data_IF_347285983168
#
_entry.id   IF_347285983168
#
_cell.length_a   1.000
_cell.length_b   1.000
_cell.length_c   1.000
_cell.angle_alpha   90.00
_cell.angle_beta   90.00
_cell.angle_gamma   90.00
#
_symmetry.space_group_name_H-M   'P 1'
#
loop_
_entity.id
_entity.type
_entity.pdbx_description
1 polymer ?
#
# COMPACT_ATOMS: atom_id res chain seq x y z
N UNK A 1 68.39 -52.09 -20.32
CA UNK A 1 68.21 -50.30 -20.03
C UNK A 1 67.10 -50.22 -20.66
N UNK A 2 66.01 -49.52 -20.41
CA UNK A 2 64.83 -49.01 -21.34
C UNK A 2 65.09 -47.86 -22.23
N UNK A 3 65.75 -48.36 -23.41
CA UNK A 3 65.92 -47.17 -24.56
C UNK A 3 64.51 -46.12 -24.70
N UNK A 4 63.55 -46.44 -24.06
CA UNK A 4 62.37 -45.12 -24.10
C UNK A 4 62.84 -44.03 -22.95
N UNK A 5 63.15 -44.35 -21.69
CA UNK A 5 63.51 -44.18 -21.13
C UNK A 5 64.48 -43.05 -21.31
N UNK A 6 65.66 -43.42 -21.70
CA UNK A 6 67.06 -42.95 -21.88
C UNK A 6 66.16 -42.09 -23.15
N UNK A 7 65.27 -42.27 -24.09
CA UNK A 7 65.17 -41.12 -25.42
C UNK A 7 64.46 -40.09 -24.48
N UNK A 8 63.40 -40.31 -23.85
CA UNK A 8 62.01 -39.65 -23.64
C UNK A 8 63.68 -38.40 -22.35
N UNK A 9 64.66 -38.97 -21.50
CA UNK A 9 65.17 -38.21 -20.71
C UNK A 9 66.33 -36.63 -21.88
N UNK A 10 66.82 -37.90 -22.76
CA UNK A 10 67.05 -37.06 -23.78
C UNK A 10 66.10 -36.12 -24.48
N UNK A 11 65.32 -36.16 -24.56
CA UNK A 11 64.47 -35.16 -25.31
C UNK A 11 63.88 -33.94 -24.34
N UNK A 12 63.69 -34.70 -22.84
CA UNK A 12 63.84 -33.50 -21.66
C UNK A 12 64.66 -32.66 -21.47
N UNK A 13 65.98 -33.18 -21.79
CA UNK A 13 67.08 -32.68 -21.89
C UNK A 13 67.42 -31.25 -22.70
N UNK A 14 67.28 -31.72 -24.11
CA UNK A 14 67.45 -31.30 -25.44
C UNK A 14 66.10 -30.10 -25.30
N UNK A 15 65.39 -30.22 -24.72
CA UNK A 15 64.27 -29.19 -24.62
C UNK A 15 64.69 -28.24 -23.59
N UNK A 16 65.30 -28.12 -22.44
CA UNK A 16 66.12 -27.27 -22.15
C UNK A 16 67.12 -26.58 -22.03
N UNK A 17 67.46 -27.05 -23.25
CA UNK A 17 69.04 -26.15 -24.09
C UNK A 17 68.67 -25.50 -25.00
N UNK A 18 69.22 -24.10 -24.71
CA UNK A 18 68.31 -22.94 -25.65
C UNK A 18 69.21 -22.89 -26.95
N UNK A 19 70.34 -22.63 -27.29
CA UNK A 19 71.09 -23.33 -28.41
C UNK A 19 72.22 -24.61 -28.42
N UNK A 20 71.90 -24.94 -30.05
CA UNK A 20 73.08 -25.93 -30.23
C UNK A 20 74.32 -25.27 -30.52
N UNK A 21 74.71 -25.25 -29.87
CA UNK A 21 76.54 -24.76 -30.45
C UNK A 21 77.35 -26.84 -30.82
N UNK A 22 77.61 -26.01 -31.64
CA UNK A 22 79.04 -27.06 -31.87
C UNK A 22 79.12 -28.38 -31.38
N UNK A 23 79.41 -27.95 -29.60
CA UNK A 23 79.66 -29.14 -28.86
C UNK A 23 78.55 -29.85 -28.53
N UNK A 24 77.34 -29.15 -28.11
CA UNK A 24 76.37 -29.98 -27.68
C UNK A 24 75.98 -30.40 -29.03
N UNK A 25 75.44 -29.99 -30.25
CA UNK A 25 75.24 -30.41 -31.15
C UNK A 25 75.42 -32.16 -31.17
N UNK A 26 77.14 -32.23 -31.32
CA UNK A 26 78.30 -33.32 -31.04
C UNK A 26 77.53 -34.20 -30.13
N UNK A 27 77.74 -33.65 -29.20
CA UNK A 27 76.88 -34.57 -27.47
C UNK A 27 75.59 -35.22 -28.10
N UNK A 28 74.86 -34.48 -28.49
CA UNK A 28 73.45 -35.22 -29.23
C UNK A 28 73.61 -36.22 -30.09
N UNK A 29 74.36 -35.59 -30.80
CA UNK A 29 74.59 -36.91 -32.52
C UNK A 29 74.99 -38.48 -31.47
N UNK A 30 76.23 -38.22 -30.40
CA UNK A 30 76.71 -39.17 -30.12
C UNK A 30 75.61 -40.39 -29.24
N UNK A 31 74.48 -39.00 -28.54
CA UNK A 31 73.53 -40.18 -27.39
C UNK A 31 72.71 -40.64 -28.61
N UNK A 32 72.16 -39.89 -29.37
CA UNK A 32 71.40 -40.26 -30.65
C UNK A 32 71.94 -41.54 -31.20
N UNK A 33 73.20 -41.72 -31.44
CA UNK A 33 73.74 -43.01 -32.17
C UNK A 33 73.55 -44.09 -31.25
N UNK A 34 74.18 -43.81 -29.80
CA UNK A 34 74.12 -44.85 -28.75
C UNK A 34 72.10 -45.60 -28.98
N UNK A 35 71.91 -44.65 -28.67
CA UNK A 35 70.02 -45.20 -28.63
C UNK A 35 69.66 -45.84 -29.55
N UNK A 36 69.62 -45.47 -31.14
CA UNK A 36 70.12 -45.73 -32.59
C UNK A 36 70.06 -47.01 -32.75
N UNK A 37 71.60 -47.60 -32.59
CA UNK A 37 72.63 -48.12 -32.56
C UNK A 37 72.27 -49.81 -32.96
N UNK A 38 70.94 -50.11 -32.30
CA UNK A 38 70.64 -51.65 -32.60
C UNK A 38 68.98 -50.97 -33.54
N UNK A 39 68.51 -51.87 -33.82
CA UNK A 39 67.07 -52.21 -34.19
C UNK A 39 65.65 -51.88 -33.67
N UNK A 40 66.12 -50.86 -32.19
CA UNK A 40 65.40 -50.03 -31.71
C UNK A 40 64.23 -49.22 -32.32
N UNK A 41 62.92 -49.08 -31.94
CA UNK A 41 61.98 -48.34 -32.45
C UNK A 41 61.40 -47.38 -31.15
N UNK A 42 61.13 -46.45 -31.00
CA UNK A 42 60.74 -45.50 -30.24
C UNK A 42 58.67 -45.60 -29.95
N UNK A 43 58.71 -45.80 -29.12
CA UNK A 43 57.42 -45.71 -28.29
C UNK A 43 56.30 -44.54 -28.89
N UNK A 44 55.63 -44.08 -29.35
CA UNK A 44 55.12 -43.25 -29.76
C UNK A 44 54.00 -42.14 -28.77
N UNK A 45 53.73 -43.24 -27.84
CA UNK A 45 52.81 -42.94 -26.48
C UNK A 45 53.79 -42.30 -25.64
N UNK A 46 55.00 -42.46 -25.40
CA UNK A 46 56.24 -42.27 -24.34
C UNK A 46 57.06 -40.94 -24.87
N UNK A 47 56.84 -40.92 -26.38
CA UNK A 47 57.28 -39.62 -26.75
C UNK A 47 56.15 -38.47 -26.80
N UNK A 48 54.75 -38.72 -26.71
CA UNK A 48 53.66 -37.98 -26.70
C UNK A 48 53.96 -37.21 -25.21
N UNK A 49 54.06 -38.54 -24.09
CA UNK A 49 53.80 -38.57 -22.83
C UNK A 49 54.76 -36.64 -22.14
N UNK A 50 56.36 -37.38 -22.54
CA UNK A 50 57.06 -36.21 -22.51
C UNK A 50 56.51 -34.58 -23.25
N UNK A 51 56.82 -34.87 -24.73
CA UNK A 51 55.90 -33.83 -24.93
C UNK A 51 54.85 -32.56 -24.11
N UNK A 52 53.82 -33.79 -23.65
CA UNK A 52 52.75 -32.96 -22.29
C UNK A 52 53.34 -32.63 -21.36
N UNK A 53 54.45 -33.21 -20.92
CA UNK A 53 55.44 -33.05 -19.38
C UNK A 53 56.19 -31.17 -19.71
N UNK A 54 56.23 -31.46 -20.70
CA UNK A 54 57.30 -30.04 -21.26
C UNK A 54 56.57 -28.83 -20.90
N UNK A 55 56.43 -27.86 -19.63
CA UNK A 55 55.90 -26.77 -19.08
C UNK A 55 55.95 -25.37 -20.24
N UNK A 56 57.09 -25.31 -20.99
CA UNK A 56 57.55 -24.46 -21.01
C UNK A 56 57.39 -24.55 -23.12
N UNK A 57 56.17 -23.91 -23.06
CA UNK A 57 55.75 -23.56 -24.68
C UNK A 57 56.81 -23.53 -25.77
N UNK A 58 57.53 -22.62 -25.28
CA UNK A 58 58.55 -22.17 -26.72
C UNK A 58 59.74 -23.30 -26.54
N UNK A 59 60.19 -23.86 -25.53
CA UNK A 59 61.27 -25.37 -25.46
C UNK A 59 60.55 -25.93 -26.68
N UNK A 60 59.35 -26.53 -26.13
CA UNK A 60 58.55 -27.49 -27.02
C UNK A 60 58.60 -27.20 -28.23
N UNK A 61 58.03 -25.85 -29.15
CA UNK A 61 57.95 -25.65 -30.07
C UNK A 61 59.24 -25.47 -30.96
N UNK A 62 60.42 -25.59 -30.08
CA UNK A 62 61.46 -25.01 -30.34
C UNK A 62 62.05 -26.72 -31.46
N UNK A 63 61.71 -27.58 -30.14
CA UNK A 63 62.79 -29.13 -30.00
C UNK A 63 62.62 -29.64 -31.48
N UNK A 64 61.70 -29.62 -32.40
CA UNK A 64 61.45 -30.23 -33.49
C UNK A 64 62.33 -29.89 -34.27
N UNK A 65 63.22 -28.23 -34.10
CA UNK A 65 63.95 -27.50 -34.96
C UNK A 65 65.27 -28.60 -34.50
N UNK A 66 65.62 -28.76 -33.10
CA UNK A 66 66.91 -28.83 -33.13
C UNK A 66 67.25 -30.63 -33.27
N UNK A 67 65.96 -31.27 -32.74
CA UNK A 67 65.70 -32.94 -33.80
C UNK A 67 66.57 -33.01 -35.07
N UNK A 68 65.70 -32.03 -35.90
CA UNK A 68 65.78 -32.12 -37.35
C UNK A 68 67.36 -32.02 -37.73
N UNK A 69 68.00 -30.95 -36.80
CA UNK A 69 69.26 -30.68 -37.16
C UNK A 69 70.24 -31.39 -36.45
N UNK A 70 69.69 -32.21 -35.43
CA UNK A 70 70.89 -33.21 -34.92
C UNK A 70 70.49 -34.19 -36.07
N UNK A 71 69.03 -34.86 -36.53
CA UNK A 71 68.98 -35.90 -37.38
C UNK A 71 69.86 -35.55 -38.74
N UNK A 72 70.00 -34.66 -39.39
CA UNK A 72 70.48 -34.05 -40.54
C UNK A 72 72.29 -34.34 -40.88
N UNK A 73 72.71 -34.01 -39.32
CA UNK A 73 74.21 -34.08 -38.98
C UNK A 73 74.84 -35.42 -39.02
N UNK A 74 74.16 -36.45 -38.55
CA UNK A 74 73.90 -37.92 -38.47
C UNK A 74 74.64 -38.21 -39.92
N UNK A 75 75.67 -39.35 -40.20
CA UNK A 75 76.08 -40.03 -41.32
C UNK A 75 75.46 -40.84 -41.90
N UNK A 76 75.62 -41.86 -40.32
CA UNK A 76 74.54 -42.98 -40.88
C UNK A 76 73.15 -43.12 -41.13
N UNK A 77 72.71 -43.78 -42.49
CA UNK A 77 71.91 -43.36 -42.67
C UNK A 77 70.55 -43.93 -41.72
N UNK A 78 71.04 -45.17 -41.51
CA UNK A 78 69.68 -45.92 -40.81
C UNK A 78 69.23 -45.50 -39.42
N UNK A 79 70.32 -44.43 -38.69
CA UNK A 79 69.85 -43.82 -37.51
C UNK A 79 69.47 -42.43 -37.49
N UNK A 80 69.76 -41.59 -38.78
CA UNK A 80 69.27 -40.28 -39.31
C UNK A 80 67.66 -41.20 -39.94
N UNK A 81 67.76 -41.67 -40.07
CA UNK A 81 65.95 -42.11 -40.87
C UNK A 81 65.36 -42.18 -39.68
N UNK A 82 65.69 -43.10 -38.35
CA UNK A 82 65.09 -43.18 -37.16
C UNK A 82 64.70 -42.09 -36.18
N UNK A 83 65.90 -41.08 -36.28
CA UNK A 83 66.13 -40.00 -35.54
C UNK A 83 64.94 -38.89 -36.37
N UNK A 84 64.82 -38.86 -37.83
CA UNK A 84 64.10 -38.12 -38.73
C UNK A 84 62.48 -38.50 -38.57
N UNK A 85 62.30 -39.78 -38.05
CA UNK A 85 61.21 -39.90 -37.68
C UNK A 85 60.63 -39.73 -36.63
N UNK A 86 61.32 -39.41 -34.93
CA UNK A 86 61.40 -38.93 -34.12
C UNK A 86 60.78 -37.88 -34.41
N UNK A 87 61.88 -36.71 -34.96
CA UNK A 87 61.26 -35.19 -35.00
C UNK A 87 59.88 -34.91 -36.17
N UNK A 88 58.92 -35.82 -36.92
CA UNK A 88 57.84 -36.20 -37.65
C UNK A 88 57.20 -36.07 -36.68
N UNK A 89 57.21 -37.29 -35.51
CA UNK A 89 56.55 -37.32 -34.51
C UNK A 89 55.98 -36.22 -33.38
N UNK A 90 56.98 -35.45 -33.22
CA UNK A 90 56.90 -34.39 -32.20
C UNK A 90 56.55 -33.59 -32.80
N UNK A 91 57.13 -33.36 -34.08
CA UNK A 91 56.34 -31.74 -35.07
C UNK A 91 55.00 -32.11 -35.00
N UNK A 92 54.44 -33.48 -35.45
CA UNK A 92 53.18 -33.78 -35.30
C UNK A 92 52.43 -33.46 -34.27
N UNK A 93 52.91 -33.94 -32.84
CA UNK A 93 51.88 -33.74 -31.55
C UNK A 93 52.13 -32.29 -31.02
N UNK A 94 53.26 -31.06 -31.22
CA UNK A 94 52.93 -29.84 -31.00
C UNK A 94 51.97 -29.31 -31.95
N UNK A 95 52.05 -29.43 -33.20
CA UNK A 95 50.57 -28.71 -34.05
C UNK A 95 49.42 -29.54 -33.32
N UNK A 96 49.69 -30.68 -32.83
CA UNK A 96 47.92 -31.29 -31.72
C UNK A 96 47.78 -30.55 -30.62
N UNK A 97 49.12 -30.37 -30.26
CA UNK A 97 48.66 -29.24 -28.56
C UNK A 97 48.12 -28.45 -28.47
N UNK A 98 48.63 -27.16 -29.68
CA UNK A 98 48.91 -25.89 -30.18
C UNK A 98 47.24 -26.01 -30.56
N UNK A 99 46.95 -26.98 -31.39
CA UNK A 99 45.19 -27.21 -31.59
C UNK A 99 44.47 -27.29 -30.19
N UNK A 100 44.90 -28.27 -29.66
CA UNK A 100 44.14 -29.05 -28.54
C UNK A 100 43.86 -27.50 -27.11
N UNK A 101 45.17 -26.16 -27.63
CA UNK A 101 44.93 -25.00 -26.33
C UNK A 101 43.61 -24.44 -26.87
N UNK A 102 43.73 -23.90 -28.02
CA UNK A 102 42.86 -22.61 -29.04
C UNK A 102 41.85 -23.95 -28.70
N UNK A 103 41.32 -24.89 -28.52
CA UNK A 103 39.89 -25.15 -28.72
C UNK A 103 39.38 -25.21 -26.63
N UNK A 104 40.66 -25.59 -26.31
CA UNK A 104 40.23 -25.19 -24.63
C UNK A 104 40.23 -24.15 -24.40
N UNK A 105 40.55 -22.62 -25.01
CA UNK A 105 40.53 -21.70 -24.40
C UNK A 105 39.32 -21.34 -25.23
N UNK A 106 38.86 -21.52 -25.74
CA UNK A 106 37.58 -21.22 -26.86
C UNK A 106 35.96 -22.25 -26.40
N UNK A 107 36.55 -23.22 -25.51
CA UNK A 107 35.70 -23.62 -24.58
C UNK A 107 35.57 -23.02 -23.73
N UNK A 108 36.75 -22.76 -22.89
CA UNK A 108 36.82 -21.80 -21.31
C UNK A 108 35.59 -20.50 -21.77
N UNK A 109 36.06 -19.66 -23.01
CA UNK A 109 35.06 -18.05 -23.54
C UNK A 109 33.68 -18.97 -23.41
N UNK A 110 33.40 -19.57 -24.03
CA UNK A 110 31.84 -19.91 -24.30
C UNK A 110 30.76 -20.49 -23.19
N UNK A 111 31.91 -21.00 -21.87
CA UNK A 111 31.78 -21.59 -20.87
C UNK A 111 30.76 -20.00 -20.11
N UNK A 112 31.79 -19.29 -19.81
CA UNK A 112 32.33 -17.80 -19.13
C UNK A 112 30.39 -16.98 -20.06
N UNK A 113 30.65 -17.22 -20.89
CA UNK A 113 29.48 -16.50 -21.19
C UNK A 113 27.91 -17.09 -21.24
N UNK A 114 28.00 -17.82 -21.71
CA UNK A 114 26.85 -19.31 -20.95
C UNK A 114 26.45 -19.23 -19.52
N UNK A 115 27.52 -18.74 -18.87
CA UNK A 115 27.40 -18.36 -17.28
C UNK A 115 26.73 -16.92 -16.87
N UNK A 116 27.43 -16.27 -17.71
CA UNK A 116 27.06 -14.54 -17.53
C UNK A 116 25.36 -14.41 -18.02
N UNK A 117 25.27 -15.51 -19.47
CA UNK A 117 23.74 -15.17 -19.87
C UNK A 117 22.57 -15.78 -19.09
N UNK A 118 22.94 -17.03 -17.87
CA UNK A 118 22.27 -18.02 -17.13
C UNK A 118 22.25 -17.24 -15.70
N UNK A 119 23.06 -16.18 -15.05
CA UNK A 119 22.92 -14.82 -14.32
C UNK A 119 22.22 -13.91 -14.71
N UNK A 120 21.75 -13.51 -15.58
CA UNK A 120 21.12 -12.53 -16.66
C UNK A 120 19.74 -12.97 -16.76
N UNK A 121 19.66 -14.07 -16.60
CA UNK A 121 18.41 -15.21 -17.14
C UNK A 121 17.94 -15.12 -15.69
N UNK A 122 18.65 -15.40 -14.61
CA UNK A 122 17.71 -15.40 -13.42
C UNK A 122 17.91 -14.06 -12.22
N UNK A 123 18.11 -13.10 -12.46
CA UNK A 123 17.85 -11.97 -12.17
C UNK A 123 16.65 -10.72 -13.19
N UNK A 124 16.00 -11.72 -14.49
CA UNK A 124 15.64 -11.26 -15.30
C UNK A 124 13.79 -12.09 -14.41
N UNK A 125 14.32 -13.49 -13.99
CA UNK A 125 12.97 -14.10 -13.74
C UNK A 125 12.66 -13.40 -12.29
N UNK A 126 13.63 -13.15 -11.49
CA UNK A 126 13.57 -12.36 -10.03
C UNK A 126 12.76 -11.07 -10.60
N UNK A 127 13.08 -10.08 -11.31
CA UNK A 127 12.40 -9.29 -11.58
C UNK A 127 10.73 -9.33 -12.41
N UNK A 128 11.06 -10.19 -12.96
CA UNK A 128 9.31 -10.48 -13.38
C UNK A 128 8.29 -11.54 -12.37
N UNK A 129 9.27 -11.57 -11.38
CA UNK A 129 7.98 -12.08 -9.63
C UNK A 129 7.84 -10.87 -9.73
N UNK A 130 8.85 -10.10 -8.99
CA UNK A 130 8.50 -8.45 -8.40
C UNK A 130 7.48 -7.79 -9.12
N UNK A 131 7.37 -7.70 -10.70
CA UNK A 131 6.60 -7.18 -11.65
C UNK A 131 5.13 -8.00 -11.38
N UNK A 132 5.22 -9.07 -11.39
CA UNK A 132 3.56 -9.90 -11.49
C UNK A 132 3.18 -9.53 -10.21
N UNK A 133 4.06 -9.38 -9.27
CA UNK A 133 3.30 -9.28 -7.48
C UNK A 133 2.90 -7.72 -7.54
N UNK A 134 3.81 -6.85 -8.38
CA UNK A 134 3.05 -5.27 -7.95
C UNK A 134 2.09 -5.25 -9.23
N UNK A 135 2.14 -5.98 -10.03
CA UNK A 135 0.75 -6.05 -10.80
C UNK A 135 -0.72 -6.35 -10.40
N UNK A 136 -0.56 -7.10 -9.46
CA UNK A 136 -1.77 -7.70 -8.74
C UNK A 136 -2.29 -6.81 -7.72
N UNK A 137 -1.15 -6.18 -6.43
CA UNK A 137 -1.51 -5.32 -5.39
C UNK A 137 -2.14 -4.00 -6.43
N UNK A 138 -1.71 -3.54 -7.87
CA UNK A 138 -2.28 -2.46 -8.39
C UNK A 138 -4.05 -2.59 -8.72
N UNK A 139 -4.04 -3.76 -9.06
CA UNK A 139 -5.05 -4.34 -9.87
C UNK A 139 -6.15 -4.10 -8.37
N UNK A 140 -6.02 -4.58 -7.06
CA UNK A 140 -6.80 -5.22 -5.96
C UNK A 140 -7.36 -3.45 -5.50
N UNK A 141 -5.88 -2.49 -5.41
CA UNK A 141 -6.43 -1.36 -5.32
C UNK A 141 -6.91 -0.53 -6.39
N UNK A 142 -6.92 -0.80 -7.35
CA UNK A 142 -7.88 -0.07 -8.63
C UNK A 142 -9.06 -0.89 -8.30
N UNK A 143 -9.72 -2.39 -7.96
CA UNK A 143 -11.50 -2.47 -7.61
C UNK A 143 -11.71 -1.62 -6.53
N UNK A 144 -10.90 -1.74 -5.28
CA UNK A 144 -11.05 -0.73 -4.06
C UNK A 144 -11.60 0.18 -4.32
N UNK A 145 -10.68 1.17 -5.68
CA UNK A 145 -10.86 2.57 -5.77
C UNK A 145 -12.21 2.64 -6.60
N UNK A 146 -12.74 1.30 -7.53
CA UNK A 146 -14.07 1.75 -7.83
C UNK A 146 -14.89 1.74 -7.69
N UNK A 147 -14.95 0.84 -6.51
CA UNK A 147 -15.88 0.45 -5.61
C UNK A 147 -16.11 1.18 -4.25
N UNK A 148 -15.58 2.20 -4.05
CA UNK A 148 -15.63 3.75 -3.30
C UNK A 148 -15.59 4.45 -4.84
N UNK A 149 -15.85 4.90 -5.26
CA UNK A 149 -15.87 5.97 -6.32
C UNK A 149 -17.55 5.75 -6.71
N UNK A 150 -17.92 4.44 -6.96
CA UNK A 150 -19.35 4.15 -6.80
C UNK A 150 -20.22 4.07 -5.47
N UNK A 151 -19.52 4.06 -4.33
CA UNK A 151 -20.31 4.46 -3.14
C UNK A 151 -20.04 5.80 -3.25
N UNK A 152 -18.92 6.79 -3.61
CA UNK A 152 -18.88 7.98 -3.06
C UNK A 152 -20.14 8.50 -4.26
N UNK A 153 -20.27 8.50 -6.04
CA UNK A 153 -21.04 8.47 -6.27
C UNK A 153 -22.69 8.88 -5.93
N UNK A 154 -23.05 7.48 -5.35
CA UNK A 154 -23.92 6.80 -4.83
C UNK A 154 -24.66 8.21 -3.77
N UNK A 155 -23.44 8.41 -2.98
CA UNK A 155 -23.68 9.11 -1.66
C UNK A 155 -23.85 10.47 -2.08
N UNK A 156 -23.66 11.21 -3.12
CA UNK A 156 -23.39 12.55 -3.87
C UNK A 156 -24.70 12.54 -4.66
N UNK A 157 -25.66 11.48 -5.20
CA UNK A 157 -26.83 11.33 -5.81
C UNK A 157 -27.99 11.85 -5.09
N UNK A 158 -27.71 10.54 -3.82
CA UNK A 158 -28.48 10.84 -2.10
C UNK A 158 -28.57 12.04 -1.78
N UNK A 159 -27.43 12.99 -1.35
CA UNK A 159 -27.57 13.95 -1.17
C UNK A 159 -28.20 14.91 -1.78
N UNK A 160 -28.31 14.76 -3.05
CA UNK A 160 -28.47 15.72 -4.34
C UNK A 160 -30.05 15.89 -4.27
N UNK A 161 -30.49 14.58 -4.43
CA UNK A 161 -32.03 13.83 -4.18
C UNK A 161 -32.69 14.62 -3.07
N UNK A 162 -32.11 14.52 -1.98
CA UNK A 162 -32.75 15.07 -0.33
C UNK A 162 -32.79 16.45 -0.55
N UNK A 163 -31.70 16.92 -1.01
CA UNK A 163 -31.18 18.73 -0.89
C UNK A 163 -32.33 18.85 -1.92
N UNK A 164 -32.95 18.30 -2.88
CA UNK A 164 -33.91 19.11 -3.70
C UNK A 164 -35.22 18.92 -3.10
N UNK A 165 -35.69 17.40 -2.31
CA UNK A 165 -36.84 17.09 -1.99
C UNK A 165 -36.87 18.31 -0.58
N UNK A 166 -35.85 18.71 0.29
CA UNK A 166 -36.01 19.81 1.09
C UNK A 166 -36.51 21.08 0.17
N UNK A 167 -35.74 21.49 -0.52
CA UNK A 167 -36.31 22.64 -1.59
C UNK A 167 -37.62 22.97 -1.88
N UNK A 168 -38.32 21.63 -2.24
CA UNK A 168 -39.59 21.04 -2.96
C UNK A 168 -40.19 21.57 -1.87
N UNK A 169 -39.97 20.48 -0.37
CA UNK A 169 -40.83 20.77 0.32
C UNK A 169 -41.26 22.29 1.37
N UNK A 170 -40.15 22.91 1.31
CA UNK A 170 -40.06 24.16 1.53
C UNK A 170 -40.99 25.26 0.46
N UNK A 171 -40.49 24.97 -0.26
CA UNK A 171 -41.49 26.35 -1.09
C UNK A 171 -43.08 25.78 -1.17
N UNK A 172 -42.92 24.16 -1.44
CA UNK A 172 -44.84 23.94 -1.55
C UNK A 172 -44.79 24.20 0.05
N UNK A 173 -44.61 24.27 0.77
CA UNK A 173 -44.90 24.51 2.23
C UNK A 173 -45.33 25.24 2.49
N UNK A 174 -44.27 26.88 1.82
CA UNK A 174 -44.63 27.94 2.61
C UNK A 174 -45.79 28.67 1.14
N UNK A 175 -45.94 27.84 0.23
CA UNK A 175 -47.29 28.17 -0.82
C UNK A 175 -48.46 28.05 -0.04
N UNK A 176 -48.56 26.94 0.31
CA UNK A 176 -49.42 26.25 1.37
C UNK A 176 -49.95 27.02 2.15
N UNK A 177 -48.84 27.31 3.32
CA UNK A 177 -49.48 28.48 4.43
C UNK A 177 -49.92 29.54 3.57
N UNK A 178 -49.37 30.51 2.89
CA UNK A 178 -49.82 31.10 2.25
C UNK A 178 -51.34 31.56 1.91
N UNK A 179 -51.44 30.32 0.83
CA UNK A 179 -53.02 30.23 0.30
C UNK A 179 -54.11 29.96 1.20
N UNK A 180 -53.24 29.31 2.77
CA UNK A 180 -54.44 28.44 3.62
C UNK A 180 -54.85 29.99 4.32
N UNK A 181 -53.67 31.07 4.63
CA UNK A 181 -53.75 32.37 5.55
C UNK A 181 -54.88 33.56 4.59
N UNK A 182 -54.61 33.16 3.17
CA UNK A 182 -55.27 33.95 2.13
C UNK A 182 -56.43 34.35 2.69
N UNK A 183 -57.45 33.01 2.73
CA UNK A 183 -59.28 32.89 3.09
C UNK A 183 -59.08 33.06 4.69
N UNK A 184 -58.46 33.54 5.11
CA UNK A 184 -58.86 33.39 6.75
C UNK A 184 -58.94 35.22 7.14
N UNK A 185 -59.85 35.97 6.23
CA UNK A 185 -60.32 37.31 6.51
C UNK A 185 -61.18 38.00 7.71
N UNK A 186 -61.72 36.83 8.15
CA UNK A 186 -63.00 36.73 9.23
C UNK A 186 -62.95 36.03 10.55
N UNK A 187 -61.55 35.68 10.48
CA UNK A 187 -60.88 34.77 11.65
C UNK A 187 -60.51 35.75 12.84
N UNK A 188 -60.59 35.49 13.79
CA UNK A 188 -59.96 35.96 14.89
C UNK A 188 -58.80 35.86 15.18
N UNK A 189 -58.23 37.12 15.21
CA UNK A 189 -56.25 37.18 14.95
C UNK A 189 -55.83 35.96 16.11
N UNK A 190 -56.01 35.91 17.14
CA UNK A 190 -56.30 34.81 17.91
C UNK A 190 -55.96 32.81 16.94
N UNK A 191 -56.54 32.93 16.40
CA UNK A 191 -56.50 31.78 15.74
C UNK A 191 -56.05 31.59 14.67
N UNK A 192 -55.53 32.73 13.93
CA UNK A 192 -54.75 33.25 12.55
C UNK A 192 -53.39 32.50 13.10
N UNK A 193 -53.19 33.42 14.58
CA UNK A 193 -52.01 33.56 14.81
C UNK A 193 -51.61 31.35 15.67
N UNK A 194 -52.30 31.06 16.06
CA UNK A 194 -52.32 29.99 16.53
C UNK A 194 -52.06 28.42 15.59
N UNK A 195 -52.55 28.94 13.72
CA UNK A 195 -52.66 28.18 13.15
C UNK A 195 -51.17 28.40 12.38
N UNK A 196 -50.85 29.68 12.34
CA UNK A 196 -49.64 29.89 11.67
C UNK A 196 -48.34 29.36 12.86
N UNK A 197 -48.42 29.33 14.06
CA UNK A 197 -47.43 28.60 15.13
C UNK A 197 -47.36 27.30 14.58
N UNK A 198 -48.86 26.63 14.43
CA UNK A 198 -48.65 24.71 13.93
C UNK A 198 -48.05 24.72 13.13
N UNK A 199 -48.57 25.36 12.23
CA UNK A 199 -47.87 25.12 10.66
C UNK A 199 -46.59 25.29 10.30
N UNK A 200 -45.90 26.47 11.18
CA UNK A 200 -44.52 26.31 10.98
C UNK A 200 -43.58 25.41 11.95
N UNK A 201 -44.43 24.56 13.07
CA UNK A 201 -44.12 23.91 13.88
C UNK A 201 -43.75 22.36 13.13
N UNK A 202 -44.92 22.28 12.59
CA UNK A 202 -45.11 21.14 11.47
C UNK A 202 -43.91 20.87 10.30
N UNK A 203 -43.78 21.78 9.44
CA UNK A 203 -42.65 22.48 8.46
C UNK A 203 -41.10 22.19 9.14
N UNK A 204 -40.87 22.56 10.54
CA UNK A 204 -39.83 22.60 10.81
C UNK A 204 -38.93 20.71 11.37
N UNK A 205 -40.30 20.43 11.72
CA UNK A 205 -39.97 19.27 12.42
C UNK A 205 -39.79 17.90 11.33
N UNK A 206 -40.45 18.60 9.91
CA UNK A 206 -40.29 17.36 8.49
C UNK A 206 -38.91 18.25 7.99
N UNK A 207 -38.55 19.12 8.14
CA UNK A 207 -37.56 19.09 7.61
C UNK A 207 -36.60 18.67 8.35
N UNK A 208 -36.37 18.87 9.50
CA UNK A 208 -35.65 18.32 10.82
C UNK A 208 -35.48 16.75 10.76
N UNK A 209 -36.68 16.31 10.37
CA UNK A 209 -36.39 14.70 10.05
C UNK A 209 -35.75 14.45 8.56
N UNK A 210 -36.07 15.23 7.39
CA UNK A 210 -35.31 15.23 6.19
C UNK A 210 -33.47 15.37 6.67
N UNK A 211 -33.11 16.80 7.32
CA UNK A 211 -32.04 16.28 7.97
C UNK A 211 -31.35 15.32 8.45
N UNK A 212 -31.90 15.04 9.11
CA UNK A 212 -32.06 13.17 10.39
C UNK A 212 -31.76 12.30 9.44
N UNK A 213 -32.29 11.46 8.34
CA UNK A 213 -32.04 10.69 7.16
C UNK A 213 -31.09 11.06 6.48
N UNK A 214 -30.25 12.79 5.84
CA UNK A 214 -28.93 12.77 5.25
C UNK A 214 -28.39 12.28 5.90
N UNK A 215 -28.02 12.49 7.34
CA UNK A 215 -26.83 12.43 8.26
C UNK A 215 -26.91 10.99 8.20
N UNK A 216 -27.63 9.86 8.42
CA UNK A 216 -28.17 8.52 8.44
C UNK A 216 -27.12 8.08 7.26
N UNK A 217 -27.51 8.68 5.86
CA UNK A 217 -27.20 8.25 4.91
C UNK A 217 -25.96 8.41 4.60
N UNK A 218 -24.95 9.42 4.62
CA UNK A 218 -23.86 9.68 4.86
C UNK A 218 -22.83 9.86 5.86
N UNK A 219 -23.57 8.42 6.73
CA UNK A 219 -22.75 8.57 8.22
C UNK A 219 -22.16 9.99 9.11
N UNK A 220 -22.40 10.55 9.24
CA UNK A 220 -22.87 11.81 9.20
C UNK A 220 -23.69 12.39 10.39
N UNK A 221 -22.96 11.78 11.63
CA UNK A 221 -23.99 12.26 12.89
C UNK A 221 -24.53 14.25 13.12
N UNK A 222 -25.51 14.06 13.15
CA UNK A 222 -26.56 15.52 12.73
C UNK A 222 -26.29 15.74 14.26
N UNK A 223 -26.47 15.12 15.25
CA UNK A 223 -26.68 14.77 16.85
C UNK A 223 -25.69 15.09 17.68
N UNK A 224 -25.56 15.54 18.77
CA UNK A 224 -24.70 15.80 19.66
C UNK A 224 -23.74 14.54 20.20
N UNK A 225 -22.26 14.15 20.24
CA UNK A 225 -21.42 12.80 20.25
C UNK A 225 -21.99 12.33 21.69
N UNK A 226 -22.94 11.91 21.91
CA UNK A 226 -23.53 11.25 23.50
C UNK A 226 -23.62 9.27 23.16
N UNK A 227 -22.68 8.99 24.41
CA UNK A 227 -22.64 7.51 24.20
C UNK A 227 -23.87 7.13 25.14
N UNK A 228 -25.50 6.55 24.23
CA UNK A 228 -26.16 6.26 25.19
C UNK A 228 -26.39 5.03 25.16
N UNK A 229 -25.20 4.14 25.56
CA UNK A 229 -24.91 3.02 24.98
C UNK A 229 -26.40 1.68 26.45
N UNK A 230 -26.67 1.19 25.45
CA UNK A 230 -28.17 0.22 26.22
C UNK A 230 -27.73 -0.91 27.10
N UNK A 231 -26.12 -1.10 27.61
CA UNK A 231 -25.60 -2.22 27.89
C UNK A 231 -25.15 -2.34 29.45
N UNK A 232 -26.14 -1.20 30.38
CA UNK A 232 -26.32 -1.37 32.12
C UNK A 232 -27.66 -1.41 32.08
N UNK A 233 -27.50 -2.62 33.35
CA UNK A 233 -28.83 -3.11 33.44
C UNK A 233 -29.13 -1.79 34.52
N UNK A 234 -30.51 -1.07 34.75
CA UNK A 234 -30.90 -0.67 35.56
C UNK A 234 -31.47 1.20 35.51
N UNK A 235 -32.16 1.28 34.05
CA UNK A 235 -32.07 2.97 33.83
C UNK A 235 -33.55 2.83 32.94
N UNK A 236 -35.08 2.98 33.80
CA UNK A 236 -36.03 2.88 32.76
C UNK A 236 -36.19 4.05 32.18
N UNK A 237 -35.31 5.93 32.74
CA UNK A 237 -35.21 7.04 32.11
C UNK A 237 -34.79 7.16 31.29
N UNK A 238 -34.08 6.67 30.42
CA UNK A 238 -33.30 7.29 29.46
C UNK A 238 -33.66 7.43 28.02
N UNK A 239 -34.44 7.17 27.60
CA UNK A 239 -34.48 7.19 26.23
C UNK A 239 -35.12 9.18 26.12
N UNK A 240 -35.86 9.62 26.81
CA UNK A 240 -36.04 11.42 26.37
C UNK A 240 -35.00 11.97 26.63
N UNK A 241 -34.19 11.49 28.33
CA UNK A 241 -32.94 12.29 28.50
C UNK A 241 -31.76 12.01 27.44
N UNK A 242 -31.82 10.87 26.39
CA UNK A 242 -30.98 10.71 25.08
C UNK A 242 -31.73 11.37 23.70
N UNK A 243 -32.78 11.51 23.71
CA UNK A 243 -33.42 12.21 22.54
C UNK A 243 -33.00 13.74 22.93
N UNK A 244 -33.28 13.98 24.28
CA UNK A 244 -33.06 15.62 24.15
C UNK A 244 -31.38 16.34 24.57
N UNK A 245 -30.85 15.43 24.84
CA UNK A 245 -29.15 15.44 24.59
C UNK A 245 -28.47 15.34 22.75
N UNK A 246 -29.09 13.93 22.06
CA UNK A 246 -28.74 14.12 21.05
C UNK A 246 -29.29 15.23 20.02
N UNK A 247 -30.69 15.81 20.33
CA UNK A 247 -31.42 16.68 18.89
C UNK A 247 -31.54 18.01 19.97
N UNK A 248 -30.73 18.81 20.37
CA UNK A 248 -31.00 19.95 21.53
C UNK A 248 -31.66 21.00 20.66
N UNK A 249 -31.51 21.32 19.56
CA UNK A 249 -32.23 22.08 18.46
C UNK A 249 -33.85 21.78 18.09
N UNK A 250 -33.45 20.49 18.19
CA UNK A 250 -35.40 20.39 18.23
C UNK A 250 -36.35 20.19 18.97
N UNK A 251 -35.87 19.76 20.23
CA UNK A 251 -36.32 19.74 21.30
C UNK A 251 -36.45 21.60 22.26
N UNK A 252 -35.61 22.44 21.18
CA UNK A 252 -35.88 23.55 21.92
C UNK A 252 -36.42 24.26 21.29
N UNK A 253 -36.68 24.50 19.60
CA UNK A 253 -37.61 24.97 18.83
C UNK A 253 -39.00 24.49 19.54
N UNK A 254 -38.93 23.46 19.66
CA UNK A 254 -40.65 22.28 19.78
C UNK A 254 -40.93 23.05 21.49
N UNK A 255 -40.33 22.96 22.50
CA UNK A 255 -40.31 23.62 23.41
C UNK A 255 -41.12 25.53 23.40
N UNK A 256 -39.98 26.49 22.58
CA UNK A 256 -40.13 27.79 22.43
C UNK A 256 -41.84 27.74 21.52
N UNK A 257 -41.97 26.92 20.79
CA UNK A 257 -43.85 26.37 19.98
C UNK A 257 -44.81 26.48 21.06
N UNK A 258 -44.28 25.18 21.81
CA UNK A 258 -45.41 24.96 22.73
C UNK A 258 -45.77 26.19 24.08
N UNK A 259 -44.37 27.13 24.48
CA UNK A 259 -44.78 28.55 25.44
C UNK A 259 -45.50 29.32 24.51
N UNK A 260 -45.18 29.48 23.00
CA UNK A 260 -45.95 30.31 22.06
C UNK A 260 -47.50 30.23 21.85
N UNK A 261 -47.58 28.98 22.38
CA UNK A 261 -48.91 28.59 21.94
C UNK A 261 -49.66 28.94 23.28
N UNK A 262 -49.22 28.40 24.64
CA UNK A 262 -49.16 28.82 25.80
C UNK A 262 -50.14 30.17 26.32
N UNK A 263 -48.71 31.26 25.52
CA UNK A 263 -49.19 32.55 26.19
C UNK A 263 -50.38 33.25 25.36
N UNK A 264 -50.48 32.52 23.49
CA UNK A 264 -51.80 32.70 23.28
C UNK A 264 -53.01 32.46 23.74
N UNK A 265 -53.22 31.16 24.44
CA UNK A 265 -54.28 30.85 24.53
C UNK A 265 -54.04 31.53 26.03
N UNK A 266 -53.21 31.63 26.79
CA UNK A 266 -53.85 32.64 27.95
C UNK A 266 -54.19 34.14 27.71
N UNK A 267 -53.94 34.46 26.59
CA UNK A 267 -54.72 35.85 25.59
C UNK A 267 -55.42 35.18 25.66
N UNK A 268 -55.70 34.68 25.10
CA UNK A 268 -57.05 34.85 24.44
C UNK A 268 -58.30 34.22 25.90
N UNK A 269 -57.90 33.84 26.91
CA UNK A 269 -58.65 33.33 27.68
C UNK A 269 -59.12 35.14 28.65
N UNK A 270 -57.87 35.54 28.29
CA UNK A 270 -57.97 37.15 29.13
C UNK A 270 -58.82 38.03 28.52
N UNK A 271 -58.84 37.95 27.02
CA UNK A 271 -60.08 38.78 26.52
C UNK A 271 -61.27 38.07 26.37
N UNK A 272 -61.41 36.70 26.40
CA UNK A 272 -62.66 36.49 26.22
C UNK A 272 -63.54 36.60 27.42
N UNK A 273 -63.21 36.43 28.33
CA UNK A 273 -63.93 36.29 29.49
C UNK A 273 -63.51 37.71 30.11
N UNK A 274 -62.92 39.03 29.26
CA UNK A 274 -63.15 40.27 29.90
C UNK A 274 -62.51 40.66 31.11
N UNK A 275 -61.17 39.36 31.30
CA UNK A 275 -60.92 39.65 32.78
C UNK A 275 -60.42 40.86 33.41
N UNK A 276 -59.73 41.64 33.15
CA UNK A 276 -59.44 42.79 32.89
C UNK A 276 -60.31 43.74 33.68
N UNK A 277 -61.37 43.63 32.41
CA UNK A 277 -62.08 45.27 32.91
C UNK A 277 -62.98 44.54 34.36
N UNK A 278 -63.31 43.09 34.91
CA UNK A 278 -63.91 42.35 36.09
C UNK A 278 -62.91 42.98 36.81
N UNK A 279 -61.85 43.54 36.69
CA UNK A 279 -60.71 43.46 37.92
C UNK A 279 -60.76 44.29 38.11
N UNK A 280 -60.79 45.62 36.98
CA UNK A 280 -60.70 46.75 37.40
C UNK A 280 -61.93 47.70 38.45
N UNK A 281 -63.01 46.91 37.47
CA UNK A 281 -64.09 47.81 37.96
C UNK A 281 -64.04 47.58 39.88
N UNK A 282 -63.98 46.62 40.06
CA UNK A 282 -63.94 46.00 41.78
C UNK A 282 -63.08 46.65 42.32
N UNK A 283 -61.67 47.20 42.51
CA UNK A 283 -60.78 47.36 42.78
C UNK A 283 -59.41 47.93 42.21
N UNK A 284 -58.85 48.99 41.73
CA UNK A 284 -57.61 48.99 41.29
C UNK A 284 -56.36 48.35 41.43
N UNK A 285 -56.32 48.88 43.13
CA UNK A 285 -55.48 48.18 43.54
C UNK A 285 -55.36 46.20 43.69
N UNK A 286 -56.48 45.90 43.69
CA UNK A 286 -56.30 44.30 43.58
C UNK A 286 -56.61 44.10 42.46
N UNK A 287 -56.98 44.60 41.68
CA UNK A 287 -56.49 43.98 39.55
C UNK A 287 -55.09 44.82 39.64
N UNK A 288 -53.99 45.20 39.85
CA UNK A 288 -52.55 45.18 39.72
C UNK A 288 -52.18 44.13 40.72
N UNK A 289 -52.14 43.95 41.91
CA UNK A 289 -51.59 42.88 42.25
C UNK A 289 -52.24 41.68 41.65
N UNK A 290 -53.03 41.08 41.58
CA UNK A 290 -53.40 39.92 40.99
C UNK A 290 -53.09 39.64 39.23
N UNK A 291 -53.22 40.62 39.01
CA UNK A 291 -52.33 40.50 37.28
C UNK A 291 -50.57 40.05 37.18
N UNK A 292 -50.01 41.13 38.67
CA UNK A 292 -48.61 41.08 38.75
C UNK A 292 -48.27 39.69 39.48
N UNK A 293 -48.81 38.93 40.21
CA UNK A 293 -48.64 37.73 40.52
C UNK A 293 -49.32 36.72 39.56
N UNK A 294 -49.79 36.70 38.18
CA UNK A 294 -50.39 36.18 37.31
C UNK A 294 -48.88 36.06 36.35
N UNK A 295 -48.64 37.06 36.44
CA UNK A 295 -47.51 37.35 35.76
C UNK A 295 -46.10 36.57 36.14
N UNK A 296 -45.88 36.85 37.42
CA UNK A 296 -45.02 36.41 38.00
C UNK A 296 -44.61 34.48 38.12
N UNK A 297 -46.29 33.65 38.32
CA UNK A 297 -46.45 32.36 38.15
C UNK A 297 -46.19 31.95 36.54
N UNK A 298 -46.76 32.89 35.09
CA UNK A 298 -46.34 32.35 34.20
C UNK A 298 -45.05 32.23 34.14
N UNK A 299 -44.38 33.30 34.34
CA UNK A 299 -42.65 33.13 33.91
C UNK A 299 -41.62 32.25 34.88
N UNK A 300 -42.52 31.68 35.98
CA UNK A 300 -42.02 30.64 37.12
C UNK A 300 -42.56 29.75 36.67
N UNK A 301 -43.42 29.01 35.73
CA UNK A 301 -43.93 28.16 35.10
C UNK A 301 -43.09 28.28 33.85
N UNK A 302 -42.56 28.98 33.09
CA UNK A 302 -41.57 28.98 32.06
C UNK A 302 -40.32 28.07 32.20
N UNK A 303 -39.90 29.26 33.34
CA UNK A 303 -38.53 29.23 33.89
C UNK A 303 -38.52 28.16 34.63
N UNK A 304 -38.75 27.22 35.17
CA UNK A 304 -38.61 25.65 35.64
C UNK A 304 -38.99 24.67 34.66
N UNK A 305 -39.44 24.94 33.09
CA UNK A 305 -39.89 24.23 32.12
C UNK A 305 -38.18 24.55 31.42
N UNK A 306 -37.82 25.29 31.51
CA UNK A 306 -36.25 25.63 31.07
C UNK A 306 -35.21 25.15 31.60
N UNK A 307 -34.90 25.49 32.91
CA UNK A 307 -34.00 24.65 33.59
C UNK A 307 -33.58 23.47 34.28
N UNK A 308 -35.44 22.81 34.06
CA UNK A 308 -35.23 21.32 33.94
C UNK A 308 -35.05 20.56 32.73
N UNK A 309 -35.17 21.10 31.58
CA UNK A 309 -34.39 20.79 30.61
C UNK A 309 -33.07 21.02 30.10
N UNK A 310 -32.28 22.64 30.52
CA UNK A 310 -31.33 22.71 29.93
C UNK A 310 -30.14 22.20 31.33
N UNK A 311 -30.77 21.50 32.42
CA UNK A 311 -30.31 20.53 33.16
C UNK A 311 -29.69 18.99 32.83
N UNK A 312 -30.25 19.10 31.83
CA UNK A 312 -30.10 17.29 31.02
C UNK A 312 -28.63 17.43 30.28
N UNK A 313 -27.89 16.86 30.75
CA UNK A 313 -26.59 17.05 30.23
C UNK A 313 -26.13 15.30 29.62
N UNK A 314 -25.36 15.02 29.00
CA UNK A 314 -24.74 14.18 28.46
C UNK A 314 -23.61 13.48 29.79
N UNK A 315 -23.84 12.20 30.37
CA UNK A 315 -23.15 12.04 31.74
C UNK A 315 -21.24 11.45 30.87
N UNK A 316 -21.54 11.21 29.81
CA UNK A 316 -20.54 10.59 28.55
C UNK A 316 -19.90 11.78 27.87
N UNK A 317 -18.77 11.88 27.35
CA UNK A 317 -18.16 12.59 26.64
C UNK A 317 -17.64 11.85 25.81
N UNK A 318 -17.36 12.47 24.21
CA UNK A 318 -16.27 11.15 23.30
C UNK A 318 -15.32 11.65 23.56
N UNK A 319 -14.05 10.87 24.01
CA UNK A 319 -12.51 11.61 23.80
C UNK A 319 -11.74 10.81 22.46
N UNK A 320 -11.91 11.69 21.37
CA UNK A 320 -10.84 11.17 20.53
C UNK A 320 -9.58 10.72 20.70
N UNK A 321 -9.11 9.37 20.21
CA UNK A 321 -7.55 8.90 20.31
C UNK A 321 -6.98 9.96 20.07
N UNK A 322 -5.51 10.10 21.06
CA UNK A 322 -4.42 10.83 20.89
C UNK A 322 -4.01 9.73 19.74
N UNK A 323 -4.03 10.66 18.09
CA UNK A 323 -2.87 9.85 17.46
C UNK A 323 -1.28 10.49 17.84
N UNK A 324 -0.55 9.76 18.22
CA UNK A 324 0.92 10.14 18.48
C UNK A 324 1.64 9.95 17.34
N UNK A 325 2.37 11.02 16.33
CA UNK A 325 2.77 11.23 15.04
C UNK A 325 3.51 9.52 14.72
N UNK A 326 3.86 8.52 15.39
CA UNK A 326 4.19 6.66 14.99
C UNK A 326 3.26 5.84 14.72
N UNK A 327 2.50 6.27 15.20
CA UNK A 327 0.85 5.48 15.24
C UNK A 327 0.13 5.21 14.17
N UNK A 328 0.85 6.01 13.14
CA UNK A 328 -0.06 5.55 11.38
C UNK A 328 -0.06 4.16 11.08
N UNK A 329 0.39 3.33 11.85
CA UNK A 329 0.41 1.55 10.87
C UNK A 329 -0.46 0.84 11.75
N UNK A 330 -1.18 1.37 12.68
CA UNK A 330 -2.31 0.39 13.38
C UNK A 330 -3.65 1.76 13.13
N UNK A 331 -4.34 2.07 12.70
CA UNK A 331 -5.53 2.97 12.38
C UNK A 331 -6.78 1.47 12.93
N UNK A 332 -6.98 0.99 14.17
CA UNK A 332 -8.58 0.53 14.11
C UNK A 332 -8.56 0.62 15.85
N UNK A 333 -7.84 1.55 16.45
CA UNK A 333 -8.23 2.03 17.84
C UNK A 333 -9.65 3.52 17.60
N UNK A 334 -10.65 3.10 17.32
CA UNK A 334 -12.07 4.29 17.62
C UNK A 334 -11.80 4.39 19.11
N UNK A 335 -11.97 6.30 19.40
CA UNK A 335 -11.99 6.93 20.57
C UNK A 335 -12.86 6.25 21.70
N UNK A 336 -13.09 6.62 22.64
CA UNK A 336 -13.65 5.91 23.89
C UNK A 336 -14.35 7.19 23.80
N UNK A 337 -15.63 6.78 25.06
CA UNK A 337 -16.07 7.51 25.82
C UNK A 337 -15.90 6.92 27.26
N UNK A 338 -15.62 8.72 27.89
CA UNK A 338 -15.37 8.50 29.16
C UNK A 338 -16.68 9.64 30.10
N UNK A 339 -17.03 8.92 31.37
CA UNK A 339 -17.66 9.61 32.35
C UNK A 339 -17.27 11.04 32.49
N UNK A 340 -18.02 12.13 32.31
CA UNK A 340 -17.77 13.97 32.84
C UNK A 340 -17.72 13.41 34.35
N UNK A 341 -16.41 13.58 35.02
CA UNK A 341 -16.67 13.53 36.40
C UNK A 341 -16.96 15.07 36.67
#
# INVERSE_FOLDING_TARGET
MDKDLELTNVISELAKVSDLDDKSLKFYIEKFEQIYSCKYRHEYSEVTKVLFSIKNDEARDFLPSKIKDIGNSIENKDIKKRVLKLWDHINLENIRLQKLKEISEEANSAFTEVNAIKKKYSDLDKQWKEISEQAKLVDEKLQRMDKDIDNSTSKSITILGIFAGIVMAFTGGISFIASSLQNMHQVSVYRIVLVIILLATSMFDIVFMLMYMIGKFTNSYIGGKCNCDSKIQGCKDKKIRCVVVRYPILIWFNMISAVCILTLSIFYCIDRFNIITKLLDKNIYIAILSMTILLIVYIALISFGFIKIAKIDCEYEYVEPMVNTIGKLFSSLGGRYVKKD
#
